data_IF_376036236162
#
_entry.id   IF_376036236162
#
_cell.length_a   1.000
_cell.length_b   1.000
_cell.length_c   1.000
_cell.angle_alpha   90.00
_cell.angle_beta   90.00
_cell.angle_gamma   90.00
#
_symmetry.space_group_name_H-M   'P 1'
#
loop_
_entity.id
_entity.type
_entity.pdbx_description
1 polymer ?
#
# COMPACT_ATOMS: atom_id res chain seq x y z
N UNK A 1 -6.75 -11.15 39.34
CA UNK A 1 -6.01 -9.65 38.67
C UNK A 1 -5.10 -10.27 37.73
N UNK A 2 -5.90 -9.91 36.73
CA UNK A 2 -5.31 -10.04 35.19
C UNK A 2 -4.63 -9.01 34.44
N UNK A 3 -3.44 -9.25 34.91
CA UNK A 3 -2.68 -7.99 34.46
C UNK A 3 -2.23 -7.85 32.67
N UNK A 4 -2.97 -7.13 32.32
CA UNK A 4 -3.37 -6.85 30.56
C UNK A 4 -1.78 -6.38 30.33
N UNK A 5 -1.22 -7.54 29.80
CA UNK A 5 -0.03 -6.82 28.76
C UNK A 5 -0.20 -6.20 27.97
N UNK A 6 -0.39 -4.76 27.89
CA UNK A 6 -0.01 -3.74 27.01
C UNK A 6 0.82 -3.95 26.25
N UNK A 7 0.30 -5.29 24.95
CA UNK A 7 1.09 -5.45 24.23
C UNK A 7 1.74 -3.78 23.25
N UNK A 8 2.67 -3.47 23.53
CA UNK A 8 3.74 -2.08 23.02
C UNK A 8 3.20 -2.20 21.64
N UNK A 9 2.11 -1.48 20.89
CA UNK A 9 1.60 -1.01 19.24
C UNK A 9 3.30 -1.10 18.85
N UNK A 10 4.25 -1.35 18.12
CA UNK A 10 5.04 -0.75 17.96
C UNK A 10 5.33 -0.01 16.69
N UNK A 11 5.30 1.27 17.01
CA UNK A 11 4.80 2.56 16.57
C UNK A 11 6.90 2.81 15.79
N UNK A 12 6.30 1.91 14.76
CA UNK A 12 7.74 2.02 14.11
C UNK A 12 8.50 3.77 13.22
N UNK A 13 9.56 4.05 13.45
CA UNK A 13 9.79 5.51 13.02
C UNK A 13 10.62 5.59 11.59
N UNK A 14 10.02 6.67 11.23
CA UNK A 14 10.54 6.64 9.59
C UNK A 14 11.16 5.84 9.04
N UNK A 15 12.50 6.17 10.27
CA UNK A 15 14.11 5.36 10.00
C UNK A 15 14.04 4.00 9.82
N UNK A 16 13.33 3.67 11.06
CA UNK A 16 12.96 2.36 11.04
C UNK A 16 11.95 1.56 9.86
N UNK A 17 11.23 2.16 9.57
CA UNK A 17 10.70 1.30 8.19
C UNK A 17 11.18 1.44 7.31
N UNK A 18 12.43 2.55 6.48
CA UNK A 18 13.08 3.00 5.83
C UNK A 18 14.24 1.50 5.85
N UNK A 19 14.96 1.23 6.78
CA UNK A 19 16.06 0.58 6.85
C UNK A 19 15.84 -1.29 6.54
N UNK A 20 14.35 -0.96 7.05
CA UNK A 20 13.58 -2.36 6.34
C UNK A 20 13.17 -2.32 4.67
N UNK A 21 12.77 -1.41 4.73
CA UNK A 21 12.43 -1.25 3.08
C UNK A 21 13.31 -1.46 2.34
N UNK A 22 14.73 -1.12 2.75
CA UNK A 22 16.30 -0.52 1.77
C UNK A 22 16.76 -2.01 1.43
N UNK A 23 16.05 -3.16 1.95
CA UNK A 23 16.61 -4.59 1.16
C UNK A 23 17.45 -5.50 2.32
N UNK A 24 17.46 -6.63 2.15
CA UNK A 24 18.33 -7.89 1.87
C UNK A 24 18.80 -7.79 1.00
N UNK A 25 19.94 -8.21 0.67
CA UNK A 25 20.93 -8.29 -0.36
C UNK A 25 20.53 -9.44 -1.75
N UNK A 26 19.45 -10.17 -0.89
CA UNK A 26 18.91 -11.63 -1.68
C UNK A 26 17.19 -11.00 -2.33
N UNK A 27 16.82 -9.73 -2.46
CA UNK A 27 15.86 -9.34 -2.91
C UNK A 27 16.25 -8.94 -4.57
N UNK A 28 15.78 -9.48 -5.12
CA UNK A 28 16.03 -9.95 -6.92
C UNK A 28 14.85 -8.90 -7.70
N UNK A 29 14.18 -7.96 -7.17
CA UNK A 29 13.34 -6.98 -6.96
C UNK A 29 13.48 -5.78 -7.81
N UNK A 30 13.21 -5.07 -9.09
CA UNK A 30 13.59 -4.40 -9.47
C UNK A 30 13.33 -2.98 -9.09
N UNK A 31 12.59 -3.00 -8.00
CA UNK A 31 11.92 -2.04 -7.13
C UNK A 31 12.42 -1.67 -5.23
N UNK A 32 12.29 -0.74 -5.13
CA UNK A 32 12.70 -1.04 -3.26
C UNK A 32 11.27 0.10 -3.35
N UNK A 33 11.20 0.06 -1.71
CA UNK A 33 9.82 0.59 -1.36
C UNK A 33 11.12 2.27 -0.44
N UNK A 34 10.40 3.42 -0.15
CA UNK A 34 10.57 3.61 0.84
C UNK A 34 9.63 4.46 1.43
N UNK A 35 9.29 5.54 2.48
CA UNK A 35 8.03 6.49 3.36
C UNK A 35 8.32 7.98 2.11
N UNK A 36 7.05 8.34 1.80
CA UNK A 36 6.59 9.36 1.30
C UNK A 36 7.01 10.68 2.50
N UNK A 37 7.71 11.61 2.25
CA UNK A 37 8.15 12.31 2.65
C UNK A 37 7.74 13.93 2.51
N UNK A 38 8.08 14.79 2.95
CA UNK A 38 8.05 16.28 2.88
C UNK A 38 8.96 16.74 1.68
N UNK A 39 10.13 15.93 1.29
CA UNK A 39 11.05 16.38 0.58
C UNK A 39 10.46 15.91 -1.19
N UNK A 40 9.33 15.14 -1.26
CA UNK A 40 8.58 14.67 -2.20
C UNK A 40 7.87 15.45 -2.93
N UNK A 41 7.27 16.23 -2.92
CA UNK A 41 6.86 17.55 -2.78
C UNK A 41 6.62 17.44 -4.61
N UNK A 42 7.99 18.10 -4.34
CA UNK A 42 7.65 18.88 -6.21
C UNK A 42 7.36 17.32 -7.46
N UNK A 43 8.39 16.97 -6.88
CA UNK A 43 8.23 15.49 -7.84
C UNK A 43 6.97 14.83 -7.72
N UNK A 44 6.37 14.16 -6.77
CA UNK A 44 5.14 13.95 -6.50
C UNK A 44 3.92 14.52 -7.26
N UNK A 45 3.76 15.69 -7.11
CA UNK A 45 2.85 16.85 -7.58
C UNK A 45 2.90 16.71 -9.41
N UNK A 46 4.43 16.73 -9.78
CA UNK A 46 4.85 16.46 -11.27
C UNK A 46 4.08 15.32 -11.62
N UNK A 47 4.25 14.28 -10.81
CA UNK A 47 4.59 12.79 -11.51
C UNK A 47 2.71 12.83 -11.08
N UNK A 48 2.11 13.62 -10.54
CA UNK A 48 0.42 13.26 -10.31
C UNK A 48 0.12 14.24 -11.51
N UNK A 49 0.09 15.20 -11.95
CA UNK A 49 0.16 15.51 -13.29
C UNK A 49 -0.03 15.08 -14.32
N UNK A 50 1.26 14.64 -14.62
CA UNK A 50 1.48 13.51 -15.68
C UNK A 50 0.99 12.36 -15.66
N UNK A 51 0.10 12.32 -14.82
CA UNK A 51 -0.82 10.70 -14.84
C UNK A 51 -2.36 11.32 -14.32
N UNK A 52 -2.58 12.38 -14.75
CA UNK A 52 -3.98 12.49 -14.19
C UNK A 52 -4.99 11.63 -15.20
N UNK A 53 -4.78 11.23 -16.49
CA UNK A 53 -5.37 10.75 -17.49
C UNK A 53 -5.74 9.14 -16.73
N UNK A 54 -4.65 8.83 -16.12
CA UNK A 54 -4.38 7.22 -15.69
C UNK A 54 -5.37 7.10 -14.14
N UNK A 55 -5.12 8.22 -13.66
CA UNK A 55 -5.73 8.06 -11.96
C UNK A 55 -7.23 8.29 -12.47
N UNK A 56 -7.21 9.11 -12.91
CA UNK A 56 -9.37 9.49 -13.29
C UNK A 56 -9.45 8.30 -13.91
N UNK A 57 -11.35 8.17 -13.85
CA UNK A 57 -12.02 8.35 -12.22
C UNK A 57 -11.94 7.73 -11.19
N UNK A 58 -10.56 7.06 -11.06
CA UNK A 58 -10.54 5.71 -9.84
C UNK A 58 -10.15 6.89 -8.66
N UNK A 59 -9.63 7.92 -8.87
CA UNK A 59 -8.58 8.45 -7.39
C UNK A 59 -8.40 9.58 -7.65
N UNK A 60 -8.81 10.62 -6.99
CA UNK A 60 -7.76 12.10 -6.90
C UNK A 60 -6.52 11.97 -5.83
N UNK A 61 -5.37 12.49 -6.74
CA UNK A 61 -3.69 12.33 -5.81
C UNK A 61 -3.75 14.04 -5.76
N UNK A 62 -2.66 14.71 -4.91
CA UNK A 62 -2.44 15.88 -5.27
C UNK A 62 -1.85 16.73 -5.74
N UNK A 63 -2.44 17.85 -6.18
CA UNK A 63 -1.87 18.26 -7.87
C UNK A 63 -0.96 19.32 -7.06
N UNK A 64 -1.08 20.13 -5.81
CA UNK A 64 -0.77 21.19 -5.66
C UNK A 64 -0.12 21.00 -3.99
N UNK A 65 0.88 22.20 -3.84
CA UNK A 65 1.26 22.18 -2.45
C UNK A 65 0.67 21.64 -1.27
N UNK A 66 -0.44 22.56 -1.31
CA UNK A 66 -1.28 22.73 -0.09
C UNK A 66 -1.95 21.12 -0.11
N UNK A 67 -2.54 20.53 -1.14
CA UNK A 67 -3.09 19.22 -1.26
C UNK A 67 -2.03 18.35 -0.42
N UNK A 68 -0.62 18.58 -1.17
CA UNK A 68 0.14 17.71 -0.64
C UNK A 68 0.43 17.38 0.50
N UNK A 69 1.09 18.56 1.38
CA UNK A 69 1.08 18.67 2.78
C UNK A 69 -0.40 18.14 3.35
N UNK A 70 -1.61 18.36 3.18
CA UNK A 70 -2.92 18.08 3.51
C UNK A 70 -2.75 16.26 3.32
N UNK A 71 -2.27 15.95 2.45
CA UNK A 71 -2.25 14.31 2.24
C UNK A 71 -1.36 13.69 3.10
N UNK A 72 -0.27 14.16 3.03
CA UNK A 72 1.21 13.67 3.99
C UNK A 72 1.00 13.35 5.06
N UNK A 73 0.02 14.85 5.88
CA UNK A 73 -0.71 14.82 7.22
C UNK A 73 -1.37 13.70 7.59
N UNK A 74 -1.58 12.81 6.76
CA UNK A 74 -2.74 11.53 7.11
C UNK A 74 -2.05 10.40 7.28
N UNK A 75 -0.83 10.37 7.34
CA UNK A 75 0.45 9.35 7.67
C UNK A 75 1.15 9.47 8.63
N UNK A 76 0.60 9.31 9.84
CA UNK A 76 0.77 9.09 11.50
C UNK A 76 2.29 7.82 11.41
N UNK A 77 2.36 7.03 10.56
CA UNK A 77 3.11 5.65 10.92
C UNK A 77 2.37 4.41 11.59
N UNK A 78 1.38 4.81 12.36
CA UNK A 78 0.33 4.22 13.35
C UNK A 78 -0.57 3.96 12.98
N UNK A 79 -1.42 4.58 12.43
CA UNK A 79 -2.88 4.34 11.26
C UNK A 79 -3.35 4.21 10.03
N UNK A 80 -2.01 4.93 9.23
CA UNK A 80 -1.60 5.22 7.97
C UNK A 80 -0.22 5.02 7.55
N UNK A 81 -0.03 4.53 6.58
CA UNK A 81 1.01 4.60 6.20
C UNK A 81 1.38 5.15 4.63
N UNK A 82 2.55 6.22 4.37
CA UNK A 82 2.27 6.43 2.71
C UNK A 82 4.38 5.92 2.10
N UNK A 83 3.84 5.15 1.64
CA UNK A 83 5.29 4.73 0.60
C UNK A 83 5.42 4.68 -0.96
N UNK A 84 6.45 5.18 -1.42
CA UNK A 84 6.61 5.36 -2.88
C UNK A 84 7.53 4.04 -3.51
N UNK A 85 6.82 3.43 -4.24
CA UNK A 85 7.62 2.26 -5.19
C UNK A 85 8.65 3.28 -6.27
N UNK A 86 10.39 2.77 -5.88
CA UNK A 86 11.03 3.55 -6.76
C UNK A 86 11.58 2.19 -7.52
N UNK A 87 12.60 3.20 -8.47
CA UNK A 87 13.23 1.88 -9.43
C UNK A 87 14.58 1.82 -8.70
N UNK A 88 15.02 0.59 -8.43
CA UNK A 88 16.24 0.10 -7.63
C UNK A 88 17.50 1.04 -8.09
N UNK A 89 17.70 0.75 -9.39
CA UNK A 89 18.74 1.21 -9.99
C UNK A 89 18.81 3.21 -10.48
N UNK A 90 17.89 3.49 -10.69
CA UNK A 90 18.11 5.15 -11.32
C UNK A 90 17.44 5.85 -9.81
N UNK A 91 16.17 5.30 -8.46
CA UNK A 91 15.61 6.13 -7.43
C UNK A 91 14.27 6.75 -8.15
N UNK A 92 13.91 6.63 -9.69
CA UNK A 92 12.99 7.18 -10.13
C UNK A 92 11.70 6.44 -9.18
N UNK A 93 10.71 7.08 -9.10
CA UNK A 93 9.09 7.38 -8.49
C UNK A 93 8.69 6.15 -9.46
N UNK A 94 8.09 5.01 -9.25
CA UNK A 94 7.41 4.64 -10.45
C UNK A 94 5.96 4.23 -10.04
N UNK A 95 5.88 4.51 -8.96
CA UNK A 95 4.19 4.50 -8.15
C UNK A 95 4.29 5.02 -6.72
N UNK A 96 2.90 4.87 -5.73
CA UNK A 96 2.61 5.00 -4.54
C UNK A 96 2.03 3.93 -3.77
N UNK A 97 2.02 3.84 -2.52
CA UNK A 97 1.41 2.86 -1.96
C UNK A 97 0.72 3.82 -0.72
N UNK A 98 -0.81 3.19 -0.13
CA UNK A 98 -1.05 4.20 1.22
C UNK A 98 -1.51 2.47 1.37
N UNK A 99 -1.05 2.63 2.75
CA UNK A 99 -1.40 1.65 4.30
C UNK A 99 -2.47 2.30 5.24
N UNK A 100 -3.78 2.30 4.73
CA UNK A 100 -4.80 3.06 5.16
C UNK A 100 -5.77 1.85 6.45
N UNK A 101 -6.00 2.87 7.88
CA UNK A 101 -6.92 2.24 8.61
C UNK A 101 -5.89 0.60 8.73
N UNK A 102 -4.91 1.13 9.73
CA UNK A 102 -4.20 -0.05 10.28
C UNK A 102 -5.04 -0.35 11.34
N UNK A 103 -5.99 -1.26 11.30
CA UNK A 103 -6.48 -1.96 12.94
C UNK A 103 -6.22 -3.03 13.32
N UNK A 104 -5.34 -2.97 14.72
CA UNK A 104 -4.69 -3.69 15.62
C UNK A 104 -5.53 -4.77 16.27
N UNK A 105 -5.46 -5.33 17.16
CA UNK A 105 -6.21 -6.31 18.03
C UNK A 105 -6.79 -7.54 17.43
N UNK A 106 -7.90 -7.87 17.59
CA UNK A 106 -8.63 -8.72 17.11
C UNK A 106 -9.19 -8.76 15.33
N UNK A 107 -8.50 -7.75 14.70
CA UNK A 107 -8.84 -7.68 13.39
C UNK A 107 -7.67 -7.42 12.59
N UNK A 108 -6.63 -6.72 13.03
CA UNK A 108 -4.94 -6.52 12.56
C UNK A 108 -5.23 -6.72 10.90
N UNK A 109 -6.25 -5.61 10.44
CA UNK A 109 -6.40 -5.46 9.13
C UNK A 109 -5.54 -4.14 8.88
N UNK A 110 -5.70 -4.15 7.22
CA UNK A 110 -5.17 -2.29 6.82
C UNK A 110 -5.76 -2.41 5.64
N UNK A 111 -6.33 -1.81 4.84
CA UNK A 111 -6.87 -1.27 3.41
C UNK A 111 -5.44 -0.69 2.57
N UNK A 112 -5.32 -0.96 1.42
CA UNK A 112 -4.14 -0.63 0.59
C UNK A 112 -5.32 0.46 -0.78
N UNK A 113 -4.50 1.69 -0.59
CA UNK A 113 -4.65 2.52 -1.73
C UNK A 113 -3.83 2.50 -2.98
N UNK A 114 -3.50 2.72 -4.17
CA UNK A 114 -1.93 2.77 -4.61
C UNK A 114 -2.62 3.31 -6.18
N UNK A 115 -1.80 3.83 -7.22
CA UNK A 115 -1.23 4.87 -8.07
C UNK A 115 0.11 4.42 -8.29
N UNK A 116 -0.31 4.02 -9.84
CA UNK A 116 1.19 3.94 -10.57
C UNK A 116 1.42 5.48 -11.51
N UNK A 117 2.33 5.77 -11.36
CA UNK A 117 2.79 7.36 -12.26
C UNK A 117 3.03 6.84 -14.05
N UNK A 118 2.49 7.50 -14.79
CA UNK A 118 2.52 7.73 -16.66
C UNK A 118 4.14 6.96 -16.51
N UNK A 119 4.96 7.26 -16.24
CA UNK A 119 6.13 7.12 -17.08
C UNK A 119 7.10 6.15 -16.84
N UNK A 120 6.38 5.41 -15.82
CA UNK A 120 6.44 3.92 -15.12
C UNK A 120 5.64 3.18 -15.55
N UNK A 121 4.65 2.98 -16.36
CA UNK A 121 3.53 2.16 -16.47
C UNK A 121 3.91 0.91 -17.30
N UNK A 122 3.26 0.27 -17.40
CA UNK A 122 3.51 -1.36 -18.16
C UNK A 122 4.80 -2.16 -17.87
N UNK A 123 5.47 -1.58 -17.05
CA UNK A 123 7.11 -1.91 -16.70
C UNK A 123 6.90 -3.17 -15.88
N UNK A 124 5.63 -3.60 -15.24
CA UNK A 124 5.51 -4.32 -13.95
C UNK A 124 6.18 -3.77 -12.45
N UNK A 125 6.26 -2.70 -12.20
CA UNK A 125 6.96 -2.42 -11.28
C UNK A 125 5.81 -1.70 -9.99
N UNK A 126 4.49 -1.43 -10.45
CA UNK A 126 3.26 -1.88 -9.44
C UNK A 126 3.34 -3.25 -8.63
N UNK A 127 3.39 -4.12 -9.78
CA UNK A 127 3.28 -5.47 -9.54
C UNK A 127 4.33 -5.82 -8.46
N UNK A 128 5.17 -5.65 -8.56
CA UNK A 128 7.10 -5.69 -7.40
C UNK A 128 6.28 -5.14 -6.48
N UNK A 129 6.61 -3.54 -6.43
CA UNK A 129 5.85 -2.81 -5.52
C UNK A 129 4.76 -3.06 -4.44
N UNK A 130 4.12 -3.63 -4.80
CA UNK A 130 2.72 -4.17 -4.10
C UNK A 130 3.29 -5.61 -3.47
N UNK A 131 3.43 -6.65 -4.42
CA UNK A 131 4.30 -7.62 -3.23
C UNK A 131 5.24 -6.88 -2.71
N UNK A 132 6.17 -6.38 -2.14
CA UNK A 132 7.09 -6.05 -1.34
C UNK A 132 6.21 -5.40 -0.26
N UNK A 133 4.70 -4.56 -0.45
CA UNK A 133 4.22 -3.98 0.55
C UNK A 133 2.99 -4.96 1.48
N UNK A 134 2.93 -5.68 0.43
CA UNK A 134 2.35 -7.15 1.09
C UNK A 134 3.07 -7.53 2.21
N UNK A 135 4.53 -7.99 1.87
CA UNK A 135 5.08 -8.47 2.47
C UNK A 135 5.43 -7.78 3.64
N UNK A 136 5.85 -6.43 3.55
CA UNK A 136 6.11 -5.70 5.02
C UNK A 136 4.82 -5.47 5.82
N UNK A 137 3.37 -5.57 4.80
CA UNK A 137 2.28 -5.61 6.13
C UNK A 137 2.01 -6.70 6.88
N UNK A 138 2.55 -7.79 6.46
CA UNK A 138 2.58 -9.32 7.34
C UNK A 138 3.43 -9.27 7.97
N UNK A 139 4.86 -9.45 7.44
CA UNK A 139 6.14 -9.63 8.59
C UNK A 139 6.53 -8.08 9.46
N UNK A 140 6.30 -7.44 8.85
CA UNK A 140 6.65 -6.31 9.83
C UNK A 140 5.38 -5.66 10.91
N UNK A 141 4.65 -4.77 9.92
CA UNK A 141 3.57 -5.01 10.89
C UNK A 141 2.12 -5.73 11.16
N UNK A 142 2.73 -7.33 10.56
CA UNK A 142 2.30 -8.24 11.79
C UNK A 142 0.51 -8.14 11.37
N UNK A 143 0.04 -7.74 10.20
CA UNK A 143 -0.84 -7.89 9.73
C UNK A 143 -1.56 -8.97 9.75
N UNK A 144 -2.89 -9.50 10.02
CA UNK A 144 -3.52 -10.87 9.39
C UNK A 144 -3.97 -10.37 8.37
N UNK A 145 -4.41 -9.23 7.85
CA UNK A 145 -5.54 -9.46 6.54
C UNK A 145 -5.27 -7.80 5.63
N UNK A 146 -5.12 -7.70 4.81
CA UNK A 146 -5.25 -6.83 3.58
C UNK A 146 -6.38 -6.38 3.05
N UNK A 147 -6.95 -4.84 3.02
CA UNK A 147 -8.23 -5.43 1.95
C UNK A 147 -8.10 -4.57 0.87
N UNK A 148 -8.64 -4.60 -0.35
CA UNK A 148 -8.45 -3.53 -0.95
C UNK A 148 -9.89 -3.30 -2.00
N UNK A 149 -10.14 -2.00 -2.04
CA UNK A 149 -11.36 -1.45 -2.90
C UNK A 149 -11.47 -1.15 -3.89
N UNK A 150 -11.78 -1.60 -5.48
CA UNK A 150 -11.79 -1.23 -6.50
C UNK A 150 -13.11 -1.38 -7.26
N UNK A 151 -12.92 -0.14 -7.91
CA UNK A 151 -14.08 0.19 -8.50
C UNK A 151 -14.27 -0.91 -9.92
N UNK A 152 -15.54 -1.10 -10.46
CA UNK A 152 -15.57 -2.47 -11.62
C UNK A 152 -15.05 -1.91 -12.49
N UNK A 153 -14.88 -1.14 -12.79
CA UNK A 153 -14.76 -0.26 -14.25
C UNK A 153 -12.88 -0.65 -14.06
N UNK A 154 -12.00 -0.81 -12.78
CA UNK A 154 -10.28 -0.83 -13.10
C UNK A 154 -9.85 -2.01 -13.35
N UNK A 155 -10.16 -2.17 -14.87
CA UNK A 155 -9.84 -3.74 -14.58
C UNK A 155 -7.96 -3.82 -14.78
N UNK A 156 -7.19 -2.68 -14.67
CA UNK A 156 -5.99 -2.44 -14.37
C UNK A 156 -5.71 -3.11 -13.17
N UNK A 157 -6.18 -2.47 -12.11
CA UNK A 157 -6.02 -2.46 -10.60
C UNK A 157 -6.55 -4.29 -10.01
N UNK A 158 -7.71 -4.16 -10.83
CA UNK A 158 -8.60 -5.59 -10.81
C UNK A 158 -7.54 -6.99 -10.98
N UNK A 159 -6.73 -6.75 -12.22
CA UNK A 159 -6.07 -7.68 -12.97
C UNK A 159 -4.87 -7.86 -11.88
N UNK A 160 -4.09 -6.72 -10.99
CA UNK A 160 -3.16 -6.42 -10.27
C UNK A 160 -3.41 -7.34 -8.92
N UNK A 161 -4.07 -7.32 -8.06
CA UNK A 161 -4.79 -7.66 -7.09
C UNK A 161 -5.30 -9.22 -7.27
N UNK A 162 -5.65 -9.87 -8.27
CA UNK A 162 -5.64 -10.76 -8.77
C UNK A 162 -4.40 -11.71 -9.10
N UNK A 163 -3.20 -11.25 -9.46
CA UNK A 163 -2.12 -12.30 -9.31
C UNK A 163 -1.21 -11.70 -8.72
N UNK A 164 -1.93 -11.14 -7.70
CA UNK A 164 -1.34 -10.61 -6.15
C UNK A 164 -1.89 -11.97 -5.36
N UNK A 165 -3.02 -12.31 -5.64
CA UNK A 165 -3.42 -13.53 -4.69
C UNK A 165 -4.48 -13.22 -4.08
N UNK A 166 -4.91 -11.64 -3.87
CA UNK A 166 -6.27 -11.38 -3.24
C UNK A 166 -7.49 -12.25 -4.13
N UNK A 167 -8.40 -12.38 -3.09
CA UNK A 167 -9.86 -12.82 -3.17
C UNK A 167 -10.96 -12.05 -3.41
N UNK A 168 -11.73 -11.99 -4.32
CA UNK A 168 -12.99 -11.71 -4.01
C UNK A 168 -13.86 -11.65 -3.01
N UNK A 169 -14.62 -10.94 -2.55
CA UNK A 169 -15.35 -10.79 -1.39
C UNK A 169 -16.78 -10.69 -1.22
N UNK A 170 -16.96 -9.70 -2.22
CA UNK A 170 -18.28 -8.87 -3.04
C UNK A 170 -17.99 -7.55 -3.58
N UNK A 171 -19.42 -7.40 -3.35
CA UNK A 171 -19.62 -6.19 -4.21
C UNK A 171 -20.66 -5.08 -3.17
N UNK A 172 -19.82 -3.78 -3.30
CA UNK A 172 -20.72 -2.40 -2.22
C UNK A 172 -20.98 -1.39 -2.71
N UNK A 173 -22.24 -0.98 -3.45
CA UNK A 173 -22.78 -0.11 -4.29
C UNK A 173 -22.72 1.12 -3.23
N UNK A 174 -22.05 2.38 -3.55
CA UNK A 174 -21.67 3.43 -3.18
C UNK A 174 -20.93 3.65 -2.03
N UNK A 175 -19.90 3.07 -2.08
CA UNK A 175 -18.76 2.70 -0.66
C UNK A 175 -17.95 3.74 -0.82
N UNK A 176 -17.52 4.24 -1.60
CA UNK A 176 -16.29 5.58 -0.86
C UNK A 176 -16.92 6.60 -1.80
N UNK A 177 -16.65 7.96 -1.14
CA UNK A 177 -16.89 9.19 -2.17
C UNK A 177 -15.46 9.38 -2.53
N UNK A 178 -15.74 9.59 -3.72
CA UNK A 178 -14.49 10.06 -4.92
C UNK A 178 -14.86 11.15 -5.74
N UNK A 179 -14.59 12.59 -5.91
CA UNK A 179 -14.55 13.55 -6.98
C UNK A 179 -16.42 14.12 -6.39
N UNK A 180 -16.88 14.05 -5.54
CA UNK A 180 -17.88 14.53 -5.38
C UNK A 180 -19.38 13.66 -5.40
N UNK A 181 -19.09 11.71 -5.94
CA UNK A 181 -19.93 10.41 -5.95
C UNK A 181 -19.30 9.94 -5.37
N UNK A 182 -20.65 9.60 -4.66
CA UNK A 182 -20.48 7.63 -4.01
C UNK A 182 -20.57 6.67 -5.27
N UNK A 183 -19.18 5.97 -4.72
CA UNK A 183 -19.08 4.99 -6.41
C UNK A 183 -18.50 3.17 -5.73
N UNK A 184 -19.11 2.89 -6.32
CA UNK A 184 -19.67 1.37 -6.19
C UNK A 184 -18.16 0.53 -6.34
N UNK A 185 -17.27 -0.48 -5.40
CA UNK A 185 -16.43 -0.88 -5.03
C UNK A 185 -16.51 -2.48 -4.86
N UNK A 186 -15.70 -3.37 -5.80
CA UNK A 186 -15.40 -4.81 -5.70
C UNK A 186 -14.26 -4.71 -4.39
N UNK A 187 -14.88 -6.12 -3.56
CA UNK A 187 -14.33 -5.53 -2.23
C UNK A 187 -13.16 -7.18 -2.73
N UNK A 188 -11.65 -6.52 -2.28
CA UNK A 188 -10.86 -7.79 -2.65
C UNK A 188 -10.29 -7.83 -1.58
N UNK A 189 -9.64 -8.91 -1.19
CA UNK A 189 -8.94 -9.76 0.16
C UNK A 189 -8.12 -10.42 0.27
N UNK A 190 -6.77 -10.09 0.70
CA UNK A 190 -5.75 -10.62 0.94
C UNK A 190 -5.52 -11.05 2.20
N UNK A 191 -5.32 -12.20 2.93
CA UNK A 191 -5.10 -12.76 4.28
C UNK A 191 -3.87 -13.69 4.16
N UNK A 192 -2.81 -13.70 5.69
CA UNK A 192 -1.52 -14.09 5.26
C UNK A 192 -1.54 -15.31 5.04
N UNK A 193 -2.19 -16.13 5.90
CA UNK A 193 -2.14 -17.63 5.16
C UNK A 193 -2.47 -18.17 3.68
N UNK A 194 -2.84 -17.28 3.06
CA UNK A 194 -3.37 -17.24 1.66
C UNK A 194 -2.28 -17.66 0.75
N UNK A 195 -0.90 -16.68 1.22
CA UNK A 195 0.56 -16.52 0.56
C UNK A 195 1.31 -17.89 1.13
N UNK A 196 0.66 -18.94 0.45
CA UNK A 196 1.52 -20.44 0.99
C UNK A 196 3.09 -20.42 0.10
N UNK A 197 2.73 -20.32 -1.01
CA UNK A 197 3.75 -20.91 -2.28
C UNK A 197 4.26 -19.63 -3.16
N UNK A 198 4.50 -18.39 -2.54
CA UNK A 198 4.43 -16.87 -3.53
C UNK A 198 6.47 -17.30 -3.31
N UNK A 199 6.57 -16.07 -4.41
CA UNK A 199 8.16 -15.70 -4.60
C UNK A 199 8.42 -15.27 -3.11
N UNK A 200 7.64 -15.06 -1.96
CA UNK A 200 7.75 -14.97 -0.80
C UNK A 200 8.07 -15.97 0.19
N UNK A 201 9.70 -15.55 0.93
CA UNK A 201 10.19 -16.26 2.27
C UNK A 201 8.68 -16.79 3.33
N UNK A 202 9.26 -17.81 3.52
CA UNK A 202 7.71 -18.40 4.73
C UNK A 202 7.65 -17.84 5.57
N UNK A 203 6.68 -17.34 6.15
CA UNK A 203 5.78 -16.82 7.19
C UNK A 203 6.87 -16.85 8.52
N UNK A 204 6.91 -15.67 8.72
CA UNK A 204 7.35 -16.07 10.25
C UNK A 204 6.13 -16.64 11.30
N UNK A 205 6.69 -17.82 11.88
CA UNK A 205 6.13 -18.45 12.39
C UNK A 205 5.04 -17.51 13.72
N UNK A 206 4.03 -16.99 13.61
CA UNK A 206 3.47 -16.16 15.00
C UNK A 206 3.88 -16.86 16.00
N UNK A 207 3.86 -16.21 17.55
CA UNK A 207 5.08 -17.16 18.80
C UNK A 207 3.05 -17.90 18.95
N UNK A 208 3.30 -19.13 19.24
CA UNK A 208 2.62 -19.72 19.69
C UNK A 208 2.32 -19.59 21.18
N UNK A 209 0.57 -19.00 21.56
CA UNK A 209 0.24 -18.53 22.81
C UNK A 209 0.58 -19.41 23.68
#
# INVERSE_FOLDING_TARGET
MIQGDQGEGIARTAAEVEAFLSGSPEDSSRVTLRPLTGDDQDEFIELTRASADLHHPWMSLPTTPQEFHTFLGRFDHVTAQGLLICVRDTGVVAGMVNINSIIRGRYQNASLAYAAFAPSTGQGYMSEGLGLVVRYAFEQLRLHRLDAQIQPGNHASLKLVQRLGFRYEGYSPGLLFIDGTWEDHERWALINTMISDGPWPPHPTLPTR
#
